data_IF_964988396248
#
_entry.id   IF_964988396248
#
_cell.length_a   1.000
_cell.length_b   1.000
_cell.length_c   1.000
_cell.angle_alpha   90.00
_cell.angle_beta   90.00
_cell.angle_gamma   90.00
#
_symmetry.space_group_name_H-M   'P 1'
#
loop_
_entity.id
_entity.type
_entity.pdbx_description
1 polymer ?
#
# COMPACT_ATOMS: atom_id res chain seq x y z
N UNK A 1 2.58 -34.75 19.52
CA UNK A 1 3.01 -34.74 18.16
C UNK A 1 1.75 -33.88 17.25
N UNK A 2 1.09 -32.80 17.60
CA UNK A 2 0.10 -32.01 16.86
C UNK A 2 0.04 -31.62 15.55
N UNK A 3 0.44 -32.15 14.18
CA UNK A 3 0.47 -31.15 13.11
C UNK A 3 -0.60 -30.78 12.87
N UNK A 4 0.03 -29.53 12.32
CA UNK A 4 -1.19 -28.41 11.78
C UNK A 4 -1.25 -28.49 10.55
N UNK A 5 -2.08 -28.97 10.06
CA UNK A 5 -2.50 -29.19 8.54
C UNK A 5 -2.67 -27.81 7.69
N UNK A 6 -2.11 -27.12 7.72
CA UNK A 6 -1.79 -25.89 7.04
C UNK A 6 -2.77 -26.26 5.49
N UNK A 7 -4.18 -26.32 5.45
CA UNK A 7 -5.13 -26.15 3.96
C UNK A 7 -5.01 -24.55 3.02
N UNK A 8 -4.34 -25.22 2.18
CA UNK A 8 -4.19 -23.96 1.07
C UNK A 8 -5.47 -23.64 0.73
N UNK A 9 -6.31 -22.36 1.01
CA UNK A 9 -6.93 -21.73 1.04
C UNK A 9 -6.73 -20.76 -0.39
N UNK A 10 -6.80 -21.50 -1.43
CA UNK A 10 -6.74 -20.58 -3.11
C UNK A 10 -8.01 -20.65 -3.09
N UNK A 11 -8.73 -20.41 -2.27
CA UNK A 11 -10.11 -20.05 -2.62
C UNK A 11 -10.06 -18.39 -3.21
N UNK A 12 -9.90 -18.44 -4.65
CA UNK A 12 -10.41 -16.75 -5.52
C UNK A 12 -11.02 -15.76 -4.88
N UNK A 13 -10.46 -15.46 -3.63
CA UNK A 13 -11.23 -14.43 -2.74
C UNK A 13 -11.41 -13.25 -3.65
N UNK A 14 -12.80 -12.61 -3.88
CA UNK A 14 -13.16 -11.53 -5.44
C UNK A 14 -13.14 -10.25 -4.48
N UNK A 15 -11.33 -10.13 -5.65
CA UNK A 15 -11.30 -8.83 -5.52
C UNK A 15 -11.92 -7.47 -5.31
N UNK A 16 -11.78 -7.11 -4.22
CA UNK A 16 -12.93 -6.19 -3.61
C UNK A 16 -12.55 -4.67 -4.94
N UNK A 17 -13.57 -4.65 -5.57
CA UNK A 17 -13.29 -3.54 -6.62
C UNK A 17 -13.58 -2.03 -5.79
N UNK A 18 -12.53 -1.09 -5.56
CA UNK A 18 -12.50 0.15 -4.83
C UNK A 18 -13.89 0.72 -5.70
N UNK A 19 -14.42 1.68 -5.15
CA UNK A 19 -15.42 2.90 -5.81
C UNK A 19 -14.29 4.11 -5.58
N UNK A 20 -14.09 4.76 -6.56
CA UNK A 20 -13.78 6.37 -6.54
C UNK A 20 -14.13 6.88 -6.10
N UNK A 21 -13.61 8.06 -5.77
CA UNK A 21 -14.04 9.10 -4.52
C UNK A 21 -15.21 9.89 -5.37
N UNK A 22 -15.25 10.07 -6.60
CA UNK A 22 -15.72 10.86 -7.65
C UNK A 22 -17.72 10.39 -7.56
N UNK A 23 -17.07 9.05 -7.91
CA UNK A 23 -18.40 8.30 -7.83
C UNK A 23 -19.26 8.41 -6.44
N UNK A 24 -18.45 7.89 -5.31
CA UNK A 24 -18.85 7.89 -4.01
C UNK A 24 -19.36 9.61 -3.82
N UNK A 25 -19.19 10.81 -3.88
CA UNK A 25 -19.84 11.97 -4.01
C UNK A 25 -20.82 12.28 -4.88
N UNK A 26 -21.09 11.36 -6.06
CA UNK A 26 -22.37 11.37 -7.30
C UNK A 26 -23.54 10.27 -6.17
N UNK A 27 -23.31 9.66 -5.64
CA UNK A 27 -23.75 8.79 -4.87
C UNK A 27 -24.23 9.98 -4.00
N UNK A 28 -23.93 9.92 -3.12
CA UNK A 28 -24.37 11.14 -1.52
C UNK A 28 -25.32 12.33 -2.73
N UNK A 29 -24.21 13.02 -3.56
CA UNK A 29 -25.11 14.07 -4.37
C UNK A 29 -26.70 13.60 -4.65
N UNK A 30 -27.16 12.19 -5.33
CA UNK A 30 -28.23 11.54 -5.60
C UNK A 30 -29.09 11.74 -4.41
N UNK A 31 -28.54 10.53 -3.44
CA UNK A 31 -29.32 10.67 -2.44
C UNK A 31 -29.94 11.40 -1.73
N UNK A 32 -28.97 12.72 -1.38
CA UNK A 32 -29.38 14.11 -0.97
C UNK A 32 -31.02 14.86 -2.07
N UNK A 33 -30.81 14.34 -3.21
CA UNK A 33 -31.61 14.81 -3.78
C UNK A 33 -32.51 14.39 -3.60
N UNK A 34 -32.84 12.65 -3.16
CA UNK A 34 -33.88 12.40 -3.04
C UNK A 34 -34.30 10.48 -4.21
N UNK A 35 -32.79 10.61 -5.20
CA UNK A 35 -32.98 9.88 -5.77
C UNK A 35 -33.25 8.59 -5.25
N UNK A 36 -33.72 7.71 -6.23
CA UNK A 36 -34.28 6.17 -5.91
C UNK A 36 -33.66 5.16 -5.90
N UNK A 37 -32.44 4.67 -4.95
CA UNK A 37 -31.34 3.70 -4.86
C UNK A 37 -31.48 2.33 -6.33
N UNK A 38 -32.69 2.78 -6.91
CA UNK A 38 -33.05 1.48 -7.52
C UNK A 38 -32.62 2.17 -9.18
N UNK A 39 -32.76 3.52 -9.26
CA UNK A 39 -32.48 4.31 -10.44
C UNK A 39 -30.85 4.58 -10.35
N UNK A 40 -30.15 4.88 -9.41
CA UNK A 40 -28.23 4.69 -9.64
C UNK A 40 -28.52 2.88 -9.78
N UNK A 41 -29.11 2.59 -9.06
CA UNK A 41 -28.39 0.85 -9.35
C UNK A 41 -28.64 0.49 -11.11
N UNK A 42 -29.87 0.96 -12.10
CA UNK A 42 -30.01 0.54 -13.31
C UNK A 42 -29.61 1.53 -14.12
N UNK A 43 -29.57 2.77 -13.82
CA UNK A 43 -29.08 4.12 -14.92
C UNK A 43 -27.71 4.89 -14.59
N UNK A 44 -27.47 4.80 -13.44
CA UNK A 44 -26.32 6.03 -13.53
C UNK A 44 -24.79 5.26 -12.60
N UNK A 45 -24.79 4.38 -12.16
CA UNK A 45 -23.87 4.40 -11.04
C UNK A 45 -23.29 2.83 -11.49
N UNK A 46 -24.47 2.12 -11.58
CA UNK A 46 -24.11 0.15 -11.33
C UNK A 46 -23.51 -0.47 -10.17
N UNK A 47 -23.84 0.34 -8.87
CA UNK A 47 -23.58 -0.28 -7.83
C UNK A 47 -24.45 -0.70 -7.17
N UNK A 48 -24.46 -1.88 -6.52
CA UNK A 48 -25.36 -2.56 -5.78
C UNK A 48 -25.76 -1.73 -4.72
N UNK A 49 -26.91 -2.03 -4.01
CA UNK A 49 -28.00 -1.25 -3.31
C UNK A 49 -27.47 -1.55 -1.51
N UNK A 50 -26.27 -2.35 -1.74
CA UNK A 50 -25.92 -2.79 -0.54
C UNK A 50 -24.46 -1.94 -0.65
N UNK A 51 -23.70 -1.48 -1.78
CA UNK A 51 -22.75 -0.24 -1.70
C UNK A 51 -22.71 1.08 -1.64
N UNK A 52 -24.41 1.28 -2.20
CA UNK A 52 -24.81 2.34 -1.88
C UNK A 52 -25.10 2.99 -0.60
N UNK A 53 -25.53 2.06 0.06
CA UNK A 53 -26.21 2.16 1.27
C UNK A 53 -24.49 2.34 2.46
N UNK A 54 -23.51 1.39 2.43
CA UNK A 54 -22.69 1.39 2.90
C UNK A 54 -21.55 2.82 2.44
N UNK A 55 -21.59 3.62 1.00
CA UNK A 55 -21.39 4.74 0.93
C UNK A 55 -21.81 5.66 1.93
N UNK A 56 -23.48 6.21 1.88
CA UNK A 56 -24.10 6.67 2.54
C UNK A 56 -23.79 7.02 4.08
N UNK A 57 -23.36 5.44 4.68
CA UNK A 57 -23.38 5.40 6.06
C UNK A 57 -21.97 5.91 6.60
N UNK A 58 -21.18 6.37 5.40
CA UNK A 58 -19.70 6.83 5.44
C UNK A 58 -19.61 8.36 5.13
N UNK A 59 -21.04 8.92 4.64
CA UNK A 59 -21.10 10.34 4.03
C UNK A 59 -20.14 11.18 4.53
N UNK A 60 -19.76 11.70 5.86
CA UNK A 60 -19.08 12.08 6.51
C UNK A 60 -17.60 12.30 6.27
N UNK A 61 -17.18 10.84 6.00
CA UNK A 61 -15.98 10.29 6.09
C UNK A 61 -15.11 11.00 4.83
N UNK A 62 -16.07 10.74 3.96
CA UNK A 62 -15.80 10.49 2.48
C UNK A 62 -15.90 12.24 2.49
N UNK A 63 -16.81 12.90 2.98
CA UNK A 63 -16.72 14.29 2.68
C UNK A 63 -15.76 15.18 2.85
N UNK A 64 -15.38 14.60 4.33
CA UNK A 64 -13.77 15.06 5.07
C UNK A 64 -12.44 14.34 4.48
N UNK A 65 -12.85 13.60 3.13
CA UNK A 65 -11.88 13.09 2.90
C UNK A 65 -11.93 13.80 1.48
N UNK A 66 -12.74 14.36 0.91
CA UNK A 66 -12.72 15.02 -0.70
C UNK A 66 -12.03 16.61 -0.18
N UNK A 67 -12.85 17.22 0.86
CA UNK A 67 -12.09 18.43 1.14
C UNK A 67 -10.93 18.19 1.64
N UNK A 68 -10.15 17.20 1.91
CA UNK A 68 -8.56 17.51 2.20
C UNK A 68 -8.04 17.10 1.07
N UNK A 69 -8.41 16.03 0.23
CA UNK A 69 -7.87 15.58 -1.23
C UNK A 69 -8.13 17.33 -2.00
N UNK A 70 -9.24 17.70 -1.67
CA UNK A 70 -9.47 19.50 -2.79
C UNK A 70 -7.81 20.38 -2.35
N UNK A 71 -7.71 20.57 -1.07
CA UNK A 71 -6.98 20.80 -0.31
C UNK A 71 -5.38 20.64 -0.43
N UNK A 72 -5.37 19.23 -0.66
CA UNK A 72 -4.06 18.45 -1.67
C UNK A 72 -3.44 18.26 -2.51
N UNK A 73 -4.66 18.67 -3.77
CA UNK A 73 -4.58 18.63 -4.86
C UNK A 73 -3.43 20.08 -5.25
N UNK A 74 -3.76 20.90 -4.73
CA UNK A 74 -3.02 22.03 -4.00
C UNK A 74 -1.21 21.89 -3.65
N UNK A 75 -1.34 20.46 -2.55
CA UNK A 75 -0.17 20.73 -1.98
C UNK A 75 0.34 18.89 -2.40
N UNK A 76 1.34 19.17 -3.28
CA UNK A 76 1.98 18.14 -3.66
C UNK A 76 1.90 16.43 -3.10
N UNK A 77 1.04 15.82 -3.34
CA UNK A 77 1.83 14.36 -2.80
C UNK A 77 1.06 14.29 -1.82
N UNK A 78 -0.04 13.21 -1.57
CA UNK A 78 -0.62 12.76 -0.10
C UNK A 78 -1.18 11.61 -1.09
N UNK A 79 -0.90 10.01 -1.32
CA UNK A 79 -2.22 9.00 -1.41
C UNK A 79 -2.62 8.58 -0.13
N UNK A 80 -3.32 9.55 0.47
CA UNK A 80 -3.84 8.86 1.71
C UNK A 80 -4.85 8.19 1.38
N UNK A 81 -4.61 6.76 1.49
CA UNK A 81 -5.44 5.45 1.34
C UNK A 81 -5.05 4.35 1.59
N UNK A 82 -3.84 4.50 2.71
CA UNK A 82 -3.45 3.27 3.02
C UNK A 82 -3.98 2.73 4.67
N UNK A 83 -4.53 1.97 5.01
CA UNK A 83 -4.68 1.24 6.52
C UNK A 83 -3.45 1.13 6.83
N UNK A 84 -3.52 1.65 8.34
CA UNK A 84 -2.39 2.28 9.34
C UNK A 84 -1.61 0.69 9.47
N UNK A 85 -2.20 -0.18 9.38
CA UNK A 85 -1.13 -1.46 9.51
C UNK A 85 0.04 -1.76 8.46
N UNK A 86 -0.34 -1.35 7.05
CA UNK A 86 0.02 -1.17 5.99
C UNK A 86 1.22 -0.01 5.60
N UNK A 87 1.23 0.82 6.50
CA UNK A 87 2.39 2.16 6.93
C UNK A 87 3.50 1.23 7.88
N UNK A 88 2.87 0.87 8.60
CA UNK A 88 3.43 0.11 9.77
C UNK A 88 4.93 -1.42 9.09
N UNK A 89 3.98 -2.13 8.44
CA UNK A 89 4.90 -3.52 7.34
C UNK A 89 5.49 -2.50 6.58
N UNK A 90 5.12 -1.43 5.94
CA UNK A 90 6.06 -0.76 4.99
C UNK A 90 7.33 -0.22 5.77
N UNK A 91 7.38 0.45 6.66
CA UNK A 91 8.27 0.80 7.44
C UNK A 91 9.34 -0.23 7.80
N UNK A 92 8.72 -0.85 8.46
CA UNK A 92 9.43 -2.06 8.83
C UNK A 92 10.44 -2.82 7.60
N UNK A 93 9.80 -3.02 6.64
CA UNK A 93 10.49 -3.66 5.28
C UNK A 93 11.49 -2.64 4.97
N UNK A 94 11.31 -1.58 5.05
CA UNK A 94 12.13 -0.05 4.45
C UNK A 94 13.53 -0.61 5.31
N UNK A 95 13.33 -0.78 6.77
CA UNK A 95 14.24 -0.61 7.96
C UNK A 95 15.26 -1.68 7.59
N UNK A 96 14.76 -2.96 7.70
CA UNK A 96 15.46 -4.21 6.95
C UNK A 96 15.80 -4.13 5.73
N UNK A 97 15.47 -3.35 4.86
CA UNK A 97 16.17 -3.37 3.32
C UNK A 97 17.31 -2.74 3.72
N UNK A 98 17.33 -1.01 4.40
CA UNK A 98 18.36 -0.71 4.35
C UNK A 98 19.20 -1.46 5.76
N UNK A 99 19.14 -2.05 6.59
CA UNK A 99 19.95 -2.97 7.42
C UNK A 99 20.58 -3.91 6.67
N UNK A 100 19.97 -4.80 5.89
CA UNK A 100 20.62 -5.38 4.58
C UNK A 100 21.18 -5.20 3.51
N UNK A 101 21.38 -3.49 3.17
CA UNK A 101 22.26 -3.02 2.22
C UNK A 101 23.19 -2.82 2.98
N UNK A 102 23.12 -2.00 4.21
CA UNK A 102 24.91 -1.71 4.65
C UNK A 102 25.94 -3.20 4.99
N UNK A 103 25.13 -4.12 5.23
CA UNK A 103 25.60 -5.60 5.41
C UNK A 103 26.66 -5.69 4.36
N UNK A 104 25.87 -6.16 2.86
CA UNK A 104 26.22 -6.34 2.12
C UNK A 104 27.79 -5.33 1.11
N UNK A 105 27.41 -3.96 1.58
CA UNK A 105 28.87 -3.11 1.85
C UNK A 105 29.75 -3.43 2.32
N UNK A 106 29.75 -4.03 3.78
CA UNK A 106 30.75 -4.62 4.80
C UNK A 106 31.62 -6.02 4.43
N UNK A 107 30.51 -6.92 3.60
CA UNK A 107 30.99 -8.08 3.21
C UNK A 107 31.98 -7.79 1.92
N UNK A 108 32.11 -6.83 1.38
CA UNK A 108 32.59 -5.97 0.24
C UNK A 108 33.95 -5.50 0.76
N UNK A 109 33.87 -5.21 1.43
CA UNK A 109 34.96 -4.07 1.94
C UNK A 109 36.22 -4.90 3.16
N UNK A 110 35.86 -5.68 3.41
CA UNK A 110 36.55 -6.78 4.32
C UNK A 110 37.30 -7.99 3.60
N UNK A 111 36.57 -8.23 2.02
CA UNK A 111 37.13 -9.07 1.33
C UNK A 111 39.17 -8.00 0.02
N UNK A 112 38.76 -6.99 0.64
CA UNK A 112 40.07 -5.72 0.22
C UNK A 112 40.98 -5.71 1.54
N UNK A 113 40.75 -6.10 2.31
CA UNK A 113 41.83 -5.74 3.80
C UNK A 113 42.02 -7.55 4.10
N UNK A 114 42.21 -8.16 3.60
CA UNK A 114 42.79 -9.29 3.64
C UNK A 114 43.51 -10.12 2.79
N UNK A 115 43.72 -9.26 1.34
CA UNK A 115 43.95 -9.82 0.14
C UNK A 115 45.77 -8.51 0.25
N UNK A 116 46.43 -8.26 0.98
CA UNK A 116 47.54 -7.45 0.91
C UNK A 116 48.09 -8.28 1.56
N UNK A 117 48.84 -9.69 2.23
CA UNK A 117 50.19 -10.22 2.87
C UNK A 117 50.33 -11.48 1.99
N UNK A 118 50.98 -11.58 0.61
CA UNK A 118 51.36 -12.43 0.17
C UNK A 118 52.23 -12.26 -1.31
N UNK A 119 53.39 -11.32 -1.24
CA UNK A 119 54.15 -11.14 -2.02
C UNK A 119 55.75 -11.09 -1.76
N UNK A 120 55.91 -12.30 -0.73
CA UNK A 120 57.62 -12.49 -0.08
C UNK A 120 58.30 -13.09 -1.10
N UNK A 121 59.04 -12.12 -2.32
CA UNK A 121 60.12 -13.11 -3.16
C UNK A 121 61.22 -11.87 -3.38
N UNK A 122 62.24 -11.77 -2.58
CA UNK A 122 63.42 -11.53 -3.19
C UNK A 122 63.94 -10.80 -4.37
N UNK A 123 64.39 -9.85 -4.02
CA UNK A 123 66.02 -8.91 -4.96
C UNK A 123 66.75 -8.86 -3.92
N UNK A 124 67.56 -9.41 -3.71
CA UNK A 124 68.51 -9.39 -2.83
C UNK A 124 69.66 -8.75 -3.36
N UNK A 125 70.57 -7.68 -3.51
CA UNK A 125 71.40 -6.97 -3.72
C UNK A 125 72.38 -7.24 -5.18
N UNK A 126 72.77 -5.56 -5.66
CA UNK A 126 73.94 -5.43 -5.41
C UNK A 126 75.45 -5.70 -5.30
#
# INVERSE_FOLDING_TARGET
MLYWKCSKATEHSKVRKSVPLNVKLDVIKRLDRGDRNVDMMRRALCLSTSTTRSIYLQKNKILKAAELTVRSANSKVASSGRHPITNRMKSLLLEWIDECGYLRVRHRRLRYLNGVTAVLELTQDV
#
